data_IF_066931320664
#
_entry.id   IF_066931320664
#
_cell.length_a   1.000
_cell.length_b   1.000
_cell.length_c   1.000
_cell.angle_alpha   90.00
_cell.angle_beta   90.00
_cell.angle_gamma   90.00
#
_symmetry.space_group_name_H-M   'P 1'
#
loop_
_entity.id
_entity.type
_entity.pdbx_description
1 polymer ?
#
# COMPACT_ATOMS: atom_id res chain seq x y z
N UNK A 1 -19.07 -41.02 32.11
CA UNK A 1 -18.82 -39.26 32.16
C UNK A 1 -18.52 -38.26 30.66
N UNK A 2 -19.31 -37.83 30.50
CA UNK A 2 -20.04 -37.25 29.31
C UNK A 2 -18.42 -36.19 29.21
N UNK A 3 -18.72 -36.49 27.90
CA UNK A 3 -17.62 -35.54 26.71
C UNK A 3 -18.39 -34.17 26.52
N UNK A 4 -18.07 -32.89 26.89
CA UNK A 4 -18.68 -31.51 26.40
C UNK A 4 -18.07 -31.31 25.07
N UNK A 5 -19.05 -31.08 24.05
CA UNK A 5 -18.98 -30.77 22.88
C UNK A 5 -18.27 -29.57 22.51
N UNK A 6 -17.23 -29.39 22.21
CA UNK A 6 -16.18 -28.38 20.92
C UNK A 6 -17.21 -27.06 20.95
N UNK A 7 -17.12 -25.85 21.28
CA UNK A 7 -16.92 -24.61 20.40
C UNK A 7 -17.10 -24.61 19.45
N UNK A 8 -18.11 -24.87 18.85
CA UNK A 8 -18.33 -24.25 17.26
C UNK A 8 -18.67 -22.53 17.17
N UNK A 9 -17.42 -21.74 16.84
CA UNK A 9 -17.65 -20.68 16.55
C UNK A 9 -18.20 -20.71 15.19
N UNK A 10 -19.75 -20.36 15.60
CA UNK A 10 -20.41 -20.01 14.41
C UNK A 10 -20.16 -19.15 13.67
N UNK A 11 -20.36 -19.06 12.38
CA UNK A 11 -19.79 -17.62 11.50
C UNK A 11 -21.11 -16.97 11.65
N UNK A 12 -20.90 -15.67 11.97
CA UNK A 12 -21.40 -14.90 11.82
C UNK A 12 -21.84 -14.00 10.64
N UNK A 13 -23.34 -14.42 9.84
CA UNK A 13 -23.97 -14.24 8.52
C UNK A 13 -23.35 -12.80 8.04
N UNK A 14 -23.46 -11.57 8.97
CA UNK A 14 -23.20 -10.45 9.04
C UNK A 14 -21.42 -9.78 8.15
N UNK A 15 -20.89 -11.00 8.09
CA UNK A 15 -19.76 -10.74 7.47
C UNK A 15 -20.25 -10.65 5.71
N UNK A 16 -21.02 -10.99 5.51
CA UNK A 16 -21.90 -11.11 3.89
C UNK A 16 -21.87 -10.02 3.01
N UNK A 17 -21.93 -8.87 3.63
CA UNK A 17 -22.19 -7.38 3.04
C UNK A 17 -21.81 -6.12 3.42
N UNK A 18 -20.21 -6.24 3.15
CA UNK A 18 -19.20 -5.12 3.39
C UNK A 18 -19.54 -4.42 2.49
N UNK A 19 -19.81 -2.29 2.69
CA UNK A 19 -19.74 -2.02 1.54
C UNK A 19 -18.36 -1.81 0.89
N UNK A 20 -18.16 -1.64 -0.57
CA UNK A 20 -17.07 -1.62 -0.93
C UNK A 20 -16.35 -0.28 -0.87
N UNK A 21 -16.64 1.02 -0.80
CA UNK A 21 -16.55 2.08 -0.13
C UNK A 21 -15.74 1.82 1.36
N UNK A 22 -16.07 1.12 2.51
CA UNK A 22 -15.38 0.89 3.93
C UNK A 22 -14.52 -0.03 3.48
N UNK A 23 -14.05 -0.89 2.54
CA UNK A 23 -13.08 -1.97 2.29
C UNK A 23 -11.93 -0.72 1.67
N UNK A 24 -12.38 -0.05 0.90
CA UNK A 24 -11.34 1.37 0.71
C UNK A 24 -10.88 1.67 1.43
N UNK A 25 -11.63 2.52 1.78
CA UNK A 25 -11.41 3.00 3.24
C UNK A 25 -10.25 3.17 4.02
N UNK A 26 -10.71 1.51 4.66
CA UNK A 26 -9.92 1.11 5.37
C UNK A 26 -8.52 0.77 4.83
N UNK A 27 -8.52 0.14 3.79
CA UNK A 27 -7.19 -0.33 3.11
C UNK A 27 -6.17 1.38 2.80
N UNK A 28 -6.88 2.31 2.06
CA UNK A 28 -6.36 4.00 2.10
C UNK A 28 -5.38 4.25 3.27
N UNK A 29 -5.36 3.49 4.53
CA UNK A 29 -4.23 3.79 5.91
C UNK A 29 -2.88 3.08 5.08
N UNK A 30 -3.11 1.97 4.55
CA UNK A 30 -2.27 1.56 4.10
C UNK A 30 -0.98 2.72 2.79
N UNK A 31 -1.81 3.03 2.01
CA UNK A 31 -1.40 4.29 1.28
C UNK A 31 -0.81 5.80 2.09
N UNK A 32 -1.54 5.51 3.40
CA UNK A 32 -0.67 7.35 4.10
C UNK A 32 0.50 6.85 4.65
N UNK A 33 0.30 5.38 5.06
CA UNK A 33 2.57 4.84 5.32
C UNK A 33 3.15 4.71 3.94
N UNK A 34 2.82 4.69 3.25
CA UNK A 34 3.62 4.65 1.68
C UNK A 34 4.54 6.41 1.63
N UNK A 35 3.40 6.73 1.90
CA UNK A 35 3.98 8.34 1.71
C UNK A 35 4.18 8.74 3.19
N UNK A 36 4.60 8.36 4.02
CA UNK A 36 5.05 8.67 5.71
C UNK A 36 4.33 9.90 5.99
N UNK A 37 2.94 10.13 5.38
CA UNK A 37 1.80 10.89 6.48
C UNK A 37 1.21 10.59 7.33
N UNK A 38 0.79 11.42 8.38
CA UNK A 38 0.21 10.63 9.95
C UNK A 38 -1.29 10.02 9.08
N UNK A 39 -1.52 9.38 10.15
CA UNK A 39 -2.70 8.27 9.68
C UNK A 39 -4.09 9.23 9.62
N UNK A 40 -4.49 8.67 8.43
CA UNK A 40 -6.25 9.35 8.28
C UNK A 40 -6.16 10.86 7.06
N UNK A 41 -4.32 10.58 6.37
CA UNK A 41 -4.31 11.31 5.26
C UNK A 41 -5.48 11.59 4.01
N UNK A 42 -5.39 10.06 3.44
CA UNK A 42 -6.34 9.86 2.68
C UNK A 42 -8.14 10.01 3.24
N UNK A 43 -8.34 10.04 4.49
CA UNK A 43 -9.65 10.16 5.07
C UNK A 43 -10.02 11.35 5.00
N UNK A 44 -9.29 12.35 5.49
CA UNK A 44 -9.52 13.68 5.34
C UNK A 44 -9.10 15.05 4.40
N UNK A 45 -7.75 14.15 3.91
CA UNK A 45 -8.53 14.85 2.09
C UNK A 45 -9.71 14.57 1.35
N UNK A 46 -10.03 13.47 1.85
CA UNK A 46 -11.56 12.22 0.99
C UNK A 46 -12.68 13.66 1.72
N UNK A 47 -12.58 13.73 3.17
CA UNK A 47 -13.32 14.63 3.73
C UNK A 47 -13.63 16.22 2.80
N UNK A 48 -12.11 16.59 3.22
CA UNK A 48 -11.60 18.13 2.37
C UNK A 48 -12.37 18.39 0.56
N UNK A 49 -11.86 17.14 0.03
CA UNK A 49 -12.24 17.11 -1.33
C UNK A 49 -13.52 17.21 -1.70
N UNK A 50 -14.64 16.27 -0.65
CA UNK A 50 -15.96 16.12 -1.11
C UNK A 50 -16.85 17.62 -0.28
N UNK A 51 -16.09 17.76 0.39
CA UNK A 51 -16.93 19.23 0.82
C UNK A 51 -16.36 20.28 -0.48
N UNK A 52 -15.39 20.64 -0.98
CA UNK A 52 -15.23 21.19 -2.01
C UNK A 52 -15.95 20.98 -3.37
N UNK A 53 -16.59 19.38 -3.44
CA UNK A 53 -17.40 19.19 -4.54
C UNK A 53 -18.26 19.14 -4.61
N UNK A 54 -18.82 18.97 -3.32
CA UNK A 54 -20.81 19.87 -3.21
C UNK A 54 -20.26 21.54 -3.88
N UNK A 55 -19.16 22.04 -3.30
CA UNK A 55 -19.35 23.64 -3.22
C UNK A 55 -18.59 24.07 -5.14
N UNK A 56 -18.41 23.12 -5.78
CA UNK A 56 -18.16 23.11 -6.91
C UNK A 56 -19.49 22.54 -7.77
N UNK A 57 -20.62 22.04 -7.02
CA UNK A 57 -22.03 21.59 -8.13
C UNK A 57 -21.32 20.17 -8.90
N UNK A 58 -20.69 19.13 -8.13
CA UNK A 58 -20.51 18.17 -8.96
C UNK A 58 -21.66 17.43 -8.68
N UNK A 59 -21.88 16.51 -9.60
CA UNK A 59 -23.31 15.46 -9.38
C UNK A 59 -22.81 14.08 -8.58
N UNK A 60 -23.40 13.46 -8.54
CA UNK A 60 -23.44 12.20 -7.31
C UNK A 60 -22.63 11.36 -8.36
N UNK A 61 -22.63 11.03 -9.48
CA UNK A 61 -21.72 10.21 -9.76
C UNK A 61 -20.25 10.81 -10.20
N UNK A 62 -19.93 12.04 -10.27
CA UNK A 62 -18.84 12.67 -10.31
C UNK A 62 -18.28 12.66 -8.76
N UNK A 63 -19.15 12.99 -7.81
CA UNK A 63 -18.80 13.15 -6.77
C UNK A 63 -18.01 11.43 -5.82
N UNK A 64 -18.91 10.53 -6.10
CA UNK A 64 -18.55 9.35 -6.28
C UNK A 64 -17.22 8.62 -7.21
N UNK A 65 -16.76 9.03 -7.91
CA UNK A 65 -15.48 9.32 -9.04
C UNK A 65 -14.37 9.95 -7.82
N UNK A 66 -14.84 10.94 -7.47
CA UNK A 66 -13.67 11.44 -6.47
C UNK A 66 -13.92 11.18 -5.49
N UNK A 67 -14.68 10.47 -4.57
CA UNK A 67 -14.42 9.64 -3.03
C UNK A 67 -13.47 8.45 -3.72
N UNK A 68 -13.64 7.26 -4.37
CA UNK A 68 -12.50 6.69 -5.29
C UNK A 68 -10.58 7.76 -5.27
N UNK A 69 -11.20 7.90 -6.25
CA UNK A 69 -9.85 8.89 -6.62
C UNK A 69 -9.19 9.45 -5.42
N UNK A 70 -9.80 10.15 -4.56
CA UNK A 70 -8.70 10.43 -2.95
C UNK A 70 -8.47 10.22 -1.83
N UNK A 71 -9.24 8.37 -1.93
CA UNK A 71 -9.07 7.47 -1.57
C UNK A 71 -7.62 6.61 -2.22
N UNK A 72 -7.78 6.87 -3.50
CA UNK A 72 -6.24 5.69 -4.09
C UNK A 72 -5.04 6.37 -4.53
N UNK A 73 -5.65 7.95 -4.17
CA UNK A 73 -4.27 9.27 -5.16
C UNK A 73 -3.46 8.77 -4.56
N UNK A 74 -3.21 7.79 -3.71
CA UNK A 74 -1.42 7.36 -3.32
C UNK A 74 -1.08 5.92 -3.55
N UNK A 75 -1.83 5.71 -4.72
CA UNK A 75 -1.88 4.08 -5.10
C UNK A 75 -0.20 3.88 -5.81
N UNK A 76 0.13 4.97 -6.84
CA UNK A 76 1.35 4.68 -7.31
C UNK A 76 2.44 4.75 -6.48
N UNK A 77 2.35 5.60 -5.52
CA UNK A 77 3.86 5.92 -4.37
C UNK A 77 4.40 5.41 -4.02
N UNK A 78 4.57 3.99 -4.11
CA UNK A 78 5.24 2.97 -3.69
C UNK A 78 6.50 2.92 -4.56
N UNK A 79 6.25 3.24 -5.66
CA UNK A 79 7.50 2.91 -7.21
C UNK A 79 8.23 3.81 -7.52
N UNK A 80 7.72 4.96 -6.18
CA UNK A 80 9.03 5.83 -6.60
C UNK A 80 10.09 5.99 -5.33
N UNK A 81 9.59 5.07 -4.31
CA UNK A 81 10.69 4.75 -2.79
C UNK A 81 12.15 4.67 -3.14
N UNK A 82 11.87 3.50 -3.95
CA UNK A 82 13.72 2.57 -4.38
C UNK A 82 14.59 3.83 -4.81
N UNK A 83 13.54 4.43 -6.55
CA UNK A 83 14.48 6.18 -6.64
C UNK A 83 14.71 7.14 -5.92
N UNK A 84 13.88 7.36 -5.42
CA UNK A 84 13.96 8.97 -4.46
C UNK A 84 15.39 8.33 -3.37
N UNK A 85 15.20 6.90 -2.64
CA UNK A 85 16.33 6.56 -1.98
C UNK A 85 17.40 6.85 -2.51
N UNK A 86 17.96 5.80 -3.56
CA UNK A 86 19.20 6.27 -4.56
C UNK A 86 19.67 7.81 -4.87
N UNK A 87 18.55 8.50 -5.57
CA UNK A 87 18.93 9.99 -5.66
C UNK A 87 19.42 10.39 -4.38
N UNK A 88 18.76 10.71 -3.21
CA UNK A 88 19.04 11.26 -1.86
C UNK A 88 20.14 10.29 -1.28
N UNK A 89 21.17 9.67 -1.69
CA UNK A 89 22.12 8.82 -0.87
C UNK A 89 21.65 8.16 0.43
N UNK A 90 21.04 7.31 0.10
CA UNK A 90 20.12 6.16 1.36
C UNK A 90 18.88 6.64 2.25
N UNK A 91 18.43 8.28 1.69
CA UNK A 91 17.69 8.58 3.02
C UNK A 91 16.70 8.35 3.20
N UNK A 92 15.73 8.07 4.17
CA UNK A 92 14.35 7.81 4.50
C UNK A 92 13.50 8.29 3.26
N UNK A 93 12.67 7.54 2.60
CA UNK A 93 11.77 7.78 1.64
C UNK A 93 10.59 8.11 1.99
N UNK A 94 10.35 8.17 3.38
CA UNK A 94 8.95 8.18 3.57
C UNK A 94 8.73 9.78 4.26
N UNK A 95 10.06 9.96 4.87
CA UNK A 95 10.47 11.43 5.21
C UNK A 95 10.97 12.38 4.01
N UNK A 96 11.55 12.07 2.67
CA UNK A 96 11.78 12.66 1.68
C UNK A 96 10.11 12.71 1.11
N UNK A 97 9.45 11.91 1.01
CA UNK A 97 8.36 12.08 0.55
C UNK A 97 7.46 12.71 1.59
N UNK A 98 7.14 13.16 2.67
CA UNK A 98 6.38 13.85 3.32
C UNK A 98 7.25 14.93 3.77
N UNK A 99 8.43 15.38 3.52
CA UNK A 99 8.98 17.01 3.33
C UNK A 99 8.76 17.39 1.91
N UNK A 100 8.62 16.83 0.66
CA UNK A 100 8.46 16.94 -0.40
C UNK A 100 6.89 17.48 -0.79
N UNK A 101 6.25 16.98 -0.27
CA UNK A 101 4.69 17.70 0.06
C UNK A 101 4.89 19.13 0.36
N UNK A 102 5.54 19.79 1.17
CA UNK A 102 5.20 20.87 1.32
C UNK A 102 6.43 21.38 0.44
N UNK A 103 6.74 21.23 -0.33
CA UNK A 103 7.97 22.34 -1.10
C UNK A 103 6.84 22.54 -2.64
N UNK A 104 7.73 23.71 -2.57
CA UNK A 104 7.10 24.23 -3.94
C UNK A 104 8.04 24.06 -5.10
N UNK A 105 8.37 23.13 -5.58
CA UNK A 105 9.11 22.62 -7.07
C UNK A 105 9.51 23.51 -7.80
N UNK A 106 8.23 24.08 -8.22
CA UNK A 106 8.62 25.34 -9.54
C UNK A 106 9.37 26.43 -9.16
N UNK A 107 9.78 26.95 -7.51
CA UNK A 107 11.03 27.44 -6.95
C UNK A 107 12.05 26.97 -6.97
N UNK A 108 12.88 27.62 -7.56
CA UNK A 108 14.42 26.84 -7.74
C UNK A 108 15.15 26.92 -6.02
N UNK A 109 14.84 28.13 -5.24
CA UNK A 109 15.36 28.67 -3.93
C UNK A 109 14.81 27.32 -3.02
N UNK A 110 13.46 26.52 -2.98
CA UNK A 110 13.15 25.71 -2.22
C UNK A 110 13.30 24.64 -2.71
N UNK A 111 13.32 23.77 -3.85
CA UNK A 111 13.95 22.63 -4.18
C UNK A 111 15.60 22.53 -4.05
N UNK A 112 16.19 23.84 -4.09
CA UNK A 112 17.53 23.23 -3.81
C UNK A 112 17.77 23.57 -2.09
N UNK A 113 16.86 24.32 -1.61
CA UNK A 113 17.13 24.05 -0.09
C UNK A 113 16.57 22.34 0.13
N UNK A 114 15.45 21.99 -0.58
CA UNK A 114 15.15 20.74 0.00
C UNK A 114 16.36 19.40 -0.41
N UNK A 115 17.17 19.56 -1.93
CA UNK A 115 18.39 19.23 -1.55
C UNK A 115 19.10 18.74 -0.82
N UNK A 116 19.46 20.76 -0.57
CA UNK A 116 20.53 20.43 0.29
C UNK A 116 20.00 19.66 1.53
N UNK A 117 19.06 20.09 2.57
CA UNK A 117 18.36 19.36 3.88
C UNK A 117 18.51 18.04 3.60
N UNK A 118 18.26 17.46 2.19
CA UNK A 118 18.25 15.83 2.56
C UNK A 118 19.11 14.98 1.85
N UNK A 119 20.29 15.38 0.96
CA UNK A 119 21.03 14.60 0.06
C UNK A 119 21.96 14.49 0.90
N UNK A 120 22.49 15.41 1.82
CA UNK A 120 23.77 15.60 2.74
C UNK A 120 24.11 14.77 4.24
N UNK A 121 23.84 13.13 3.57
CA UNK A 121 24.51 12.35 4.40
C UNK A 121 25.75 11.91 5.41
N UNK A 122 26.87 12.76 4.54
CA UNK A 122 28.39 12.50 4.78
C UNK A 122 28.75 13.46 6.04
N UNK A 123 29.87 13.47 6.91
CA UNK A 123 30.11 14.27 7.96
C UNK A 123 30.81 15.21 7.49
N UNK A 124 32.01 15.08 6.45
CA UNK A 124 33.16 15.45 5.62
C UNK A 124 32.33 17.22 4.47
N UNK A 125 32.80 18.70 5.01
CA UNK A 125 31.84 19.63 4.25
C UNK A 125 32.44 19.62 2.55
N UNK A 126 33.07 18.87 1.74
CA UNK A 126 33.39 18.57 0.11
C UNK A 126 32.69 17.32 0.20
N UNK A 127 32.51 16.50 0.79
CA UNK A 127 31.27 15.32 0.52
C UNK A 127 29.99 15.47 0.44
N UNK A 128 29.47 16.49 1.62
CA UNK A 128 28.39 16.82 1.53
C UNK A 128 28.21 17.78 0.11
N UNK A 129 28.80 18.32 -0.20
CA UNK A 129 28.73 19.31 -1.16
C UNK A 129 28.66 18.71 -2.68
N UNK A 130 29.67 17.22 -2.51
CA UNK A 130 29.11 16.97 -3.78
C UNK A 130 27.82 16.10 -4.23
N UNK A 131 27.23 15.38 -2.62
CA UNK A 131 26.56 14.35 -2.30
C UNK A 131 25.17 15.66 -3.01
N UNK A 132 24.98 17.01 -2.85
CA UNK A 132 23.96 17.86 -3.05
C UNK A 132 24.18 18.21 -4.23
N UNK A 133 24.98 18.36 -4.69
CA UNK A 133 25.34 18.12 -6.69
C UNK A 133 24.77 17.47 -7.33
N UNK A 134 25.00 16.04 -7.06
CA UNK A 134 24.84 15.00 -7.51
C UNK A 134 23.57 14.82 -7.70
N UNK A 135 23.15 14.73 -5.98
CA UNK A 135 20.85 14.70 -6.03
C UNK A 135 20.83 15.83 -6.75
N UNK A 136 21.44 17.39 -6.67
CA UNK A 136 20.39 17.82 -7.73
C UNK A 136 20.67 18.05 -9.23
N UNK A 137 21.54 17.18 -9.93
CA UNK A 137 21.53 17.05 -10.84
C UNK A 137 20.40 15.78 -11.28
N UNK A 138 20.82 14.70 -10.48
CA UNK A 138 19.71 13.32 -10.56
C UNK A 138 18.41 13.91 -10.34
N UNK A 139 18.25 14.40 -9.10
CA UNK A 139 16.67 14.92 -8.98
C UNK A 139 16.06 16.21 -10.35
N UNK A 140 17.16 16.92 -10.76
CA UNK A 140 16.71 17.65 -11.77
C UNK A 140 16.20 16.70 -13.26
N UNK A 141 17.05 15.81 -13.27
CA UNK A 141 16.49 14.86 -14.43
C UNK A 141 15.45 14.13 -14.44
N UNK A 142 15.73 13.31 -13.21
CA UNK A 142 14.82 12.25 -13.25
C UNK A 142 13.69 11.99 -12.60
N UNK A 143 13.33 13.59 -11.71
CA UNK A 143 12.10 14.15 -10.91
C UNK A 143 11.11 13.99 -11.80
N UNK A 144 10.81 14.54 -12.96
CA UNK A 144 9.36 14.07 -13.59
C UNK A 144 9.22 13.01 -14.36
N UNK A 145 10.31 12.32 -14.62
CA UNK A 145 9.87 10.47 -14.62
C UNK A 145 9.64 9.73 -13.83
N UNK A 146 9.68 9.95 -12.66
CA UNK A 146 9.44 9.56 -11.18
C UNK A 146 8.10 10.18 -10.91
N UNK A 147 7.54 11.42 -10.93
CA UNK A 147 6.11 12.07 -10.88
C UNK A 147 5.46 10.99 -12.14
N UNK A 148 5.67 11.24 -13.34
CA UNK A 148 4.71 10.66 -14.32
C UNK A 148 4.76 8.96 -13.90
N UNK A 149 5.60 8.40 -13.71
CA UNK A 149 5.87 7.03 -13.18
C UNK A 149 4.87 6.69 -12.38
N UNK A 150 4.69 7.20 -11.19
CA UNK A 150 4.03 7.30 -10.13
C UNK A 150 2.33 7.44 -10.38
N UNK A 151 2.13 8.32 -11.65
CA UNK A 151 1.16 8.70 -11.29
C UNK A 151 0.55 7.97 -12.72
N UNK A 152 0.88 7.38 -13.38
CA UNK A 152 0.39 6.33 -14.35
C UNK A 152 0.15 5.04 -13.87
N UNK A 153 1.01 4.76 -12.64
CA UNK A 153 1.04 3.60 -11.99
C UNK A 153 -0.56 3.56 -11.27
N UNK A 154 -0.66 4.92 -10.43
CA UNK A 154 -1.99 4.88 -9.55
C UNK A 154 -2.70 4.59 -10.20
N UNK A 155 -3.06 5.59 -11.61
CA UNK A 155 -3.93 5.14 -12.68
C UNK A 155 -4.39 4.04 -12.73
N UNK A 156 -3.56 3.46 -13.51
CA UNK A 156 -3.22 1.79 -13.19
C UNK A 156 -4.31 0.98 -12.34
N UNK A 157 -4.04 1.26 -11.57
CA UNK A 157 -4.20 0.74 -10.49
C UNK A 157 -5.68 0.79 -9.76
N UNK A 158 -5.95 2.24 -9.96
CA UNK A 158 -7.56 2.13 -9.78
C UNK A 158 -8.69 1.90 -11.23
N UNK A 159 -8.28 2.14 -12.37
CA UNK A 159 -8.53 1.35 -12.93
C UNK A 159 -8.47 -0.35 -13.05
N UNK A 160 -7.77 -0.77 -12.54
CA UNK A 160 -7.95 -2.37 -12.18
C UNK A 160 -8.84 -2.86 -11.55
N UNK A 161 -9.13 -1.79 -10.65
CA UNK A 161 -10.20 -2.51 -9.62
C UNK A 161 -11.52 -1.82 -9.70
N UNK A 162 -11.74 -1.14 -11.48
CA UNK A 162 -12.97 -1.69 -11.89
C UNK A 162 -14.15 -0.12 -11.51
N UNK A 163 -13.15 1.12 -10.95
CA UNK A 163 -13.55 2.16 -10.85
C UNK A 163 -13.52 2.89 -11.97
N UNK A 164 -14.95 4.03 -11.96
CA UNK A 164 -14.85 4.76 -13.23
C UNK A 164 -13.75 5.30 -13.75
N UNK A 165 -13.56 5.36 -15.07
CA UNK A 165 -11.99 6.24 -15.95
C UNK A 165 -11.59 7.39 -15.42
N UNK A 166 -12.61 8.39 -14.93
CA UNK A 166 -12.84 10.06 -14.53
C UNK A 166 -11.99 9.84 -12.77
N UNK A 167 -12.28 8.44 -12.40
CA UNK A 167 -11.28 8.22 -10.94
C UNK A 167 -9.98 7.98 -11.19
N UNK A 168 -9.74 7.19 -12.10
CA UNK A 168 -7.79 7.03 -12.81
C UNK A 168 -7.47 7.61 -13.40
N UNK A 169 -8.39 8.91 -14.02
CA UNK A 169 -7.93 10.27 -14.66
C UNK A 169 -7.89 11.48 -13.43
N UNK A 170 -8.65 11.51 -12.66
CA UNK A 170 -8.10 12.56 -11.60
C UNK A 170 -7.05 11.75 -10.41
N UNK A 171 -6.07 10.36 -10.38
CA UNK A 171 -5.11 10.28 -9.78
C UNK A 171 -4.10 10.28 -10.56
N UNK A 172 -4.13 9.84 -12.33
CA UNK A 172 -3.44 10.23 -12.99
C UNK A 172 -3.04 11.91 -12.89
N UNK A 173 -3.74 12.96 -13.12
CA UNK A 173 -3.20 14.42 -13.39
C UNK A 173 -3.10 15.29 -11.99
N UNK A 174 -3.42 14.40 -10.54
CA UNK A 174 -3.19 14.98 -9.15
C UNK A 174 -2.49 15.73 -9.11
N UNK A 175 -1.13 15.72 -9.84
CA UNK A 175 0.38 16.97 -9.60
C UNK A 175 0.11 17.88 -10.84
N UNK A 176 -0.78 18.07 -11.56
CA UNK A 176 -1.17 19.08 -12.33
C UNK A 176 -1.44 20.47 -11.67
N UNK A 177 -0.62 21.57 -11.89
CA UNK A 177 -0.73 22.44 -11.73
C UNK A 177 -1.37 23.76 -12.66
N UNK A 178 -2.45 24.89 -12.25
CA UNK A 178 -3.37 25.55 -12.90
C UNK A 178 -2.55 26.51 -13.77
N UNK A 179 -1.38 26.84 -13.97
CA UNK A 179 -0.58 27.30 -14.21
C UNK A 179 0.43 26.60 -15.47
N UNK A 180 -0.03 25.07 -15.50
CA UNK A 180 0.81 24.18 -16.57
C UNK A 180 2.11 24.08 -16.35
N UNK A 181 2.68 24.30 -15.24
CA UNK A 181 3.74 23.68 -14.25
C UNK A 181 4.18 22.77 -13.95
N UNK A 182 2.64 22.00 -13.28
CA UNK A 182 2.55 20.52 -12.62
C UNK A 182 2.96 19.59 -13.99
N UNK A 183 3.03 18.37 -13.26
CA UNK A 183 3.23 16.85 -13.79
C UNK A 183 1.80 15.92 -13.95
N UNK A 184 1.84 14.78 -14.78
CA UNK A 184 2.87 14.45 -15.50
C UNK A 184 2.84 15.30 -17.09
N UNK A 185 1.53 15.69 -17.50
CA UNK A 185 1.33 16.13 -18.69
C UNK A 185 1.49 17.59 -19.13
N UNK A 186 1.59 18.14 -18.34
CA UNK A 186 2.05 19.84 -18.03
C UNK A 186 0.66 20.69 -18.89
N UNK A 187 -0.33 19.94 -17.84
CA UNK A 187 -2.05 20.65 -18.21
C UNK A 187 -2.28 21.95 -18.04
N UNK A 188 -2.81 22.50 -18.40
CA UNK A 188 -3.22 24.05 -18.16
C UNK A 188 -4.43 24.65 -17.53
N UNK A 189 -5.17 24.74 -16.62
CA UNK A 189 -6.35 25.41 -16.70
C UNK A 189 -7.35 24.76 -16.43
N UNK A 190 -8.43 24.71 -17.20
CA UNK A 190 -9.51 23.98 -17.73
C UNK A 190 -9.28 22.81 -18.54
N UNK A 191 -8.24 22.49 -18.44
CA UNK A 191 -7.62 20.76 -19.86
C UNK A 191 -7.11 20.40 -18.30
N UNK A 192 -7.01 20.84 -16.96
CA UNK A 192 -6.95 19.38 -16.03
C UNK A 192 -8.46 18.82 -15.55
N UNK A 193 -8.74 17.87 -15.17
CA UNK A 193 -9.66 17.13 -14.92
C UNK A 193 -10.04 17.72 -13.78
N UNK A 194 -11.42 18.32 -13.49
CA UNK A 194 -12.29 18.99 -12.26
C UNK A 194 -12.05 18.23 -11.15
N UNK A 195 -12.02 16.75 -11.15
CA UNK A 195 -11.61 15.90 -9.88
C UNK A 195 -10.12 15.90 -9.70
N UNK A 196 -9.18 16.54 -10.38
CA UNK A 196 -8.08 15.90 -10.36
C UNK A 196 -7.77 17.51 -9.60
N UNK A 197 -8.00 18.78 -9.83
CA UNK A 197 -7.86 20.27 -9.15
C UNK A 197 -8.67 19.84 -8.14
N UNK A 198 -9.53 19.27 -7.70
CA UNK A 198 -10.06 18.94 -6.16
C UNK A 198 -9.38 18.42 -5.46
N UNK A 199 -8.76 17.41 -5.66
CA UNK A 199 -7.72 16.28 -5.60
C UNK A 199 -6.51 16.84 -5.22
N UNK A 200 -6.17 17.68 -5.80
CA UNK A 200 -4.70 18.39 -5.84
C UNK A 200 -4.86 19.38 -4.74
N UNK A 201 -5.69 20.27 -4.38
CA UNK A 201 -5.62 21.20 -2.99
C UNK A 201 -6.24 20.64 -1.93
N UNK A 202 -7.19 19.25 -2.30
CA UNK A 202 -7.68 18.82 -0.36
C UNK A 202 -6.24 18.34 -0.27
N UNK A 203 -5.47 17.56 -1.15
CA UNK A 203 -4.52 17.13 -0.30
C UNK A 203 -3.29 18.23 0.22
N UNK A 204 -2.93 18.95 -0.57
CA UNK A 204 -2.17 19.92 0.00
C UNK A 204 -2.43 20.37 0.72
N UNK A 205 -4.28 21.24 1.25
CA UNK A 205 -4.48 21.72 2.52
C UNK A 205 -4.13 20.69 3.55
N UNK A 206 -4.47 19.27 3.54
CA UNK A 206 -4.64 18.38 4.27
C UNK A 206 -2.79 18.47 5.04
N UNK A 207 -1.90 18.68 3.98
CA UNK A 207 -1.04 18.30 4.40
C UNK A 207 0.06 19.39 5.40
N UNK A 208 -0.57 20.68 5.02
CA UNK A 208 -0.50 21.95 5.49
C UNK A 208 -1.06 21.92 7.09
N UNK A 209 -2.50 21.76 7.20
CA UNK A 209 -3.08 21.91 8.26
C UNK A 209 -2.64 20.50 9.24
N UNK A 210 -2.27 19.55 8.56
CA UNK A 210 -1.56 18.59 10.05
C UNK A 210 -0.21 19.29 10.56
N UNK A 211 0.36 19.92 9.63
CA UNK A 211 1.66 20.32 9.64
C UNK A 211 1.95 21.30 10.90
N UNK A 212 0.55 22.48 10.68
CA UNK A 212 1.04 24.25 10.77
C UNK A 212 -0.13 24.54 11.31
N UNK A 213 -1.55 23.61 11.12
CA UNK A 213 -2.80 24.18 11.69
C UNK A 213 -3.32 25.23 10.48
N UNK A 214 -4.32 25.66 10.85
CA UNK A 214 -5.58 26.16 9.78
C UNK A 214 -4.77 27.53 8.96
N UNK A 215 -4.73 28.13 10.04
CA UNK A 215 -4.40 29.56 9.12
C UNK A 215 -2.55 29.36 8.25
N UNK A 216 -1.64 28.56 8.49
CA UNK A 216 -0.30 28.23 7.65
C UNK A 216 -1.70 27.95 6.24
N UNK A 217 -2.76 26.66 6.35
CA UNK A 217 -2.78 26.05 5.40
C UNK A 217 -3.84 26.80 4.36
N UNK A 218 -4.26 27.97 5.32
CA UNK A 218 -5.14 29.26 3.80
C UNK A 218 -3.68 30.02 3.57
N UNK A 219 -3.07 30.47 4.32
CA UNK A 219 -1.89 31.29 3.60
C UNK A 219 -1.32 30.80 2.52
N UNK A 220 -1.17 29.09 2.41
CA UNK A 220 -0.71 28.73 1.46
C UNK A 220 -1.66 28.64 0.19
N UNK A 221 -2.86 28.44 0.60
CA UNK A 221 -3.62 28.26 -0.43
C UNK A 221 -4.09 30.03 -1.03
N UNK A 222 -3.85 30.59 -0.53
CA UNK A 222 -3.71 32.01 -0.81
C UNK A 222 -3.03 32.14 -1.84
N UNK A 223 -1.51 32.04 -1.55
CA UNK A 223 0.00 32.05 -2.08
C UNK A 223 -0.13 30.97 -3.77
N UNK A 224 -0.66 29.65 -3.70
CA UNK A 224 -0.52 29.28 -4.43
C UNK A 224 -2.23 29.72 -5.87
N UNK A 225 -3.00 30.08 -5.37
CA UNK A 225 -3.93 30.41 -6.01
C UNK A 225 -3.84 31.00 -7.70
N UNK A 226 -4.46 30.73 -8.42
CA UNK A 226 -4.26 30.40 -9.51
C UNK A 226 -2.25 29.84 -10.13
N UNK A 227 -2.14 29.56 -9.33
CA UNK A 227 -0.94 28.45 -10.09
C UNK A 227 -0.92 27.15 -9.39
N UNK A 228 -1.15 26.84 -8.62
CA UNK A 228 -0.88 25.57 -8.66
C UNK A 228 -2.62 25.00 -8.56
N UNK A 229 -3.33 25.65 -7.97
CA UNK A 229 -4.54 25.72 -7.68
C UNK A 229 -5.88 26.63 -8.84
N UNK A 230 -6.76 25.84 -9.03
CA UNK A 230 -8.15 26.57 -9.71
C UNK A 230 -8.76 27.68 -8.45
N UNK A 231 -8.38 28.63 -9.39
CA UNK A 231 -8.75 30.27 -8.39
C UNK A 231 -10.10 29.81 -7.89
N UNK A 232 -11.13 29.15 -8.28
CA UNK A 232 -12.78 29.10 -8.03
C UNK A 232 -12.51 28.13 -6.90
N UNK A 233 -11.69 27.06 -6.87
CA UNK A 233 -11.69 26.12 -5.79
C UNK A 233 -11.01 26.86 -4.40
N UNK A 234 -9.78 27.59 -4.41
CA UNK A 234 -9.59 28.02 -3.98
C UNK A 234 -10.06 28.85 -3.10
N UNK A 235 -11.01 30.16 -3.85
CA UNK A 235 -11.55 30.94 -3.26
C UNK A 235 -13.32 30.36 -1.81
N UNK A 236 -13.55 28.62 -3.45
CA UNK A 236 -14.55 27.93 -2.30
C UNK A 236 -13.88 27.58 -1.17
N UNK A 237 -12.88 27.31 -1.22
CA UNK A 237 -11.66 26.26 0.88
C UNK A 237 -11.87 27.55 1.50
N UNK A 238 -11.32 28.77 0.80
CA UNK A 238 -10.89 29.82 1.68
C UNK A 238 -11.95 30.56 2.44
N UNK A 239 -13.32 30.22 1.71
CA UNK A 239 -14.68 31.01 2.21
C UNK A 239 -15.31 30.01 3.58
N UNK A 240 -14.55 28.62 3.48
CA UNK A 240 -14.73 27.30 4.73
C UNK A 240 -14.74 28.71 6.02
N UNK A 241 -15.97 29.18 6.74
CA UNK A 241 -15.10 29.66 7.83
C UNK A 241 -14.78 29.29 8.98
N UNK A 242 -14.37 29.43 10.00
CA UNK A 242 -13.49 28.79 11.17
C UNK A 242 -14.78 28.24 12.07
N UNK A 243 -15.60 28.41 11.90
CA UNK A 243 -16.76 27.24 12.60
C UNK A 243 -17.48 26.66 11.87
N UNK A 244 -17.13 26.20 10.63
CA UNK A 244 -17.52 25.35 10.07
C UNK A 244 -17.37 24.29 10.78
N UNK A 245 -18.76 23.09 10.53
CA UNK A 245 -18.45 21.51 11.19
C UNK A 245 -17.41 20.90 10.52
N UNK A 246 -16.90 20.99 9.54
CA UNK A 246 -15.72 20.17 8.79
C UNK A 246 -14.59 20.02 9.52
N UNK A 247 -14.36 21.13 10.49
CA UNK A 247 -12.74 20.98 11.32
C UNK A 247 -13.08 19.98 12.14
N UNK A 248 -13.90 19.95 12.95
CA UNK A 248 -14.77 18.99 14.16
C UNK A 248 -14.32 17.35 13.49
N UNK A 249 -14.86 17.03 12.30
CA UNK A 249 -14.63 16.15 11.70
C UNK A 249 -13.83 15.31 11.23
N UNK A 250 -12.25 16.37 11.04
CA UNK A 250 -10.83 15.90 10.55
C UNK A 250 -10.34 14.82 11.84
N UNK A 251 -10.77 14.86 12.95
CA UNK A 251 -10.69 13.50 13.39
C UNK A 251 -11.11 12.25 13.34
N UNK A 252 -12.45 12.51 13.19
CA UNK A 252 -13.24 11.60 12.82
C UNK A 252 -13.00 10.74 11.47
N UNK A 253 -12.07 11.44 10.67
CA UNK A 253 -11.80 10.37 9.51
C UNK A 253 -11.10 9.85 9.44
N UNK A 254 -10.31 9.41 10.54
CA UNK A 254 -9.34 8.32 11.11
C UNK A 254 -10.17 6.71 10.98
N UNK A 255 -11.49 6.81 11.17
CA UNK A 255 -12.16 5.38 11.18
C UNK A 255 -13.34 5.03 9.74
N UNK A 256 -12.73 4.35 9.28
CA UNK A 256 -12.76 3.52 8.05
C UNK A 256 -14.73 3.81 7.48
N UNK A 257 -15.34 3.26 8.28
CA UNK A 257 -17.22 3.75 8.37
C UNK A 257 -17.45 5.27 8.25
N UNK A 258 -16.81 6.53 8.65
CA UNK A 258 -17.01 7.34 8.82
C UNK A 258 -16.74 8.29 7.41
N UNK A 259 -15.55 8.08 6.66
CA UNK A 259 -15.35 7.82 5.53
C UNK A 259 -16.09 7.38 4.49
N UNK A 260 -16.27 6.16 4.36
CA UNK A 260 -17.33 5.16 4.12
C UNK A 260 -18.80 5.93 3.45
N UNK A 261 -19.41 6.64 4.41
CA UNK A 261 -20.49 7.22 4.15
C UNK A 261 -20.27 8.79 3.42
N UNK A 262 -19.21 8.94 3.07
CA UNK A 262 -18.66 10.38 2.28
C UNK A 262 -18.90 9.99 0.76
N UNK A 263 -19.07 8.90 0.61
CA UNK A 263 -19.31 7.89 -0.93
C UNK A 263 -21.02 8.30 -0.86
N UNK A 264 -21.23 9.35 -2.03
CA UNK A 264 -23.20 9.17 -2.72
C UNK A 264 -23.83 7.88 -2.99
N UNK A 265 -22.63 6.57 -3.56
CA UNK A 265 -23.05 5.84 -3.72
C UNK A 265 -22.61 4.39 -2.92
N UNK A 266 -22.24 4.85 -2.04
CA UNK A 266 -21.38 4.22 -0.87
C UNK A 266 -21.91 2.63 -0.24
N UNK A 267 -23.29 3.37 -0.29
CA UNK A 267 -24.27 2.33 0.32
C UNK A 267 -25.18 1.17 0.11
N UNK A 268 -25.25 1.55 -1.22
CA UNK A 268 -25.54 0.24 -2.37
C UNK A 268 -24.49 -0.57 -3.18
N UNK A 269 -23.51 -0.34 -3.10
CA UNK A 269 -22.80 -1.17 -3.44
C UNK A 269 -21.90 -1.64 -2.51
N UNK A 270 -22.05 -3.25 -2.48
CA UNK A 270 -21.88 -4.34 -1.47
C UNK A 270 -20.57 -4.91 -2.01
N UNK A 271 -19.20 -5.10 -1.70
CA UNK A 271 -18.38 -6.20 -1.66
C UNK A 271 -18.11 -7.04 -2.48
N UNK A 272 -18.43 -8.09 -3.32
CA UNK A 272 -18.06 -9.56 -3.33
C UNK A 272 -16.98 -9.86 -3.67
N UNK A 273 -17.13 -11.00 -3.66
CA UNK A 273 -15.79 -12.39 -3.38
C UNK A 273 -15.09 -11.96 -4.96
N UNK A 274 -15.34 -11.34 -6.04
CA UNK A 274 -14.50 -10.97 -7.05
C UNK A 274 -14.41 -9.52 -6.79
N UNK A 275 -14.91 -8.45 -5.95
CA UNK A 275 -14.25 -7.39 -5.50
C UNK A 275 -13.52 -7.53 -4.66
N UNK A 276 -13.45 -8.38 -3.55
CA UNK A 276 -11.98 -8.73 -2.63
C UNK A 276 -11.03 -9.14 -3.62
N UNK A 277 -10.88 -10.32 -4.02
CA UNK A 277 -10.05 -10.77 -5.13
C UNK A 277 -9.16 -9.50 -6.09
N UNK A 278 -9.36 -8.73 -6.74
CA UNK A 278 -9.46 -7.62 -7.37
C UNK A 278 -8.43 -6.71 -6.67
N UNK A 279 -9.66 -5.78 -5.22
CA UNK A 279 -8.83 -5.39 -4.01
C UNK A 279 -7.36 -5.81 -4.05
N UNK A 280 -7.43 -7.31 -3.53
CA UNK A 280 -6.31 -7.76 -2.84
C UNK A 280 -5.09 -7.84 -3.97
N UNK A 281 -5.24 -8.38 -5.35
CA UNK A 281 -4.61 -8.23 -6.11
C UNK A 281 -4.25 -6.84 -6.30
N UNK A 282 -4.78 -5.31 -6.16
CA UNK A 282 -4.66 -4.42 -6.70
C UNK A 282 -3.40 -3.65 -5.48
N UNK A 283 -3.85 -4.17 -4.10
CA UNK A 283 -2.29 -3.47 -3.55
C UNK A 283 -1.74 -4.95 -3.24
N UNK A 284 -1.50 -6.27 -3.74
CA UNK A 284 -0.34 -6.80 -3.93
C UNK A 284 0.50 -6.28 -4.86
N UNK A 285 -0.05 -5.44 -5.73
CA UNK A 285 0.63 -4.95 -7.06
C UNK A 285 1.28 -3.20 -6.38
N UNK A 286 0.59 -2.56 -4.86
CA UNK A 286 1.17 -1.44 -4.89
C UNK A 286 2.11 -1.84 -3.42
N UNK A 287 2.60 -3.35 -2.80
CA UNK A 287 3.67 -3.77 -1.81
C UNK A 287 4.72 -3.97 -2.96
N UNK A 288 4.50 -5.03 -4.29
CA UNK A 288 5.28 -5.36 -4.87
C UNK A 288 6.36 -4.46 -5.65
N UNK A 289 5.45 -3.27 -5.67
CA UNK A 289 6.02 -1.93 -6.47
C UNK A 289 6.94 -1.33 -5.33
N UNK A 290 7.38 -1.24 -4.04
CA UNK A 290 7.99 -0.61 -2.99
C UNK A 290 9.49 -1.18 -3.15
N UNK A 291 9.78 -2.32 -3.44
CA UNK A 291 10.85 -2.98 -3.88
C UNK A 291 11.44 -3.26 -5.37
N UNK A 292 12.62 -2.86 -5.78
CA UNK A 292 12.80 -3.78 -6.65
C UNK A 292 13.04 -5.32 -6.85
N UNK A 293 12.71 -5.95 -5.70
CA UNK A 293 13.16 -7.25 -5.17
C UNK A 293 11.77 -8.10 -5.03
N UNK A 294 11.13 -7.14 -4.62
CA UNK A 294 9.66 -7.77 -4.71
C UNK A 294 8.83 -7.98 -6.09
N UNK A 295 9.46 -7.81 -6.86
CA UNK A 295 8.31 -8.01 -8.09
C UNK A 295 7.60 -9.41 -8.16
N UNK A 296 6.36 -9.33 -7.92
CA UNK A 296 5.74 -10.28 -8.31
C UNK A 296 5.54 -11.83 -7.29
N UNK A 297 6.38 -10.82 -5.88
CA UNK A 297 6.47 -11.65 -4.68
C UNK A 297 4.98 -12.52 -4.25
N UNK A 298 4.33 -11.30 -4.12
CA UNK A 298 3.10 -11.39 -3.22
C UNK A 298 2.12 -12.03 -4.30
N UNK A 299 2.26 -12.26 -5.19
CA UNK A 299 1.41 -13.25 -6.64
C UNK A 299 2.20 -14.52 -5.66
N UNK A 300 3.43 -15.00 -6.20
CA UNK A 300 3.84 -16.02 -6.02
C UNK A 300 3.69 -16.91 -4.97
N UNK A 301 3.77 -15.97 -3.60
CA UNK A 301 3.32 -16.54 -2.50
C UNK A 301 2.01 -16.75 -2.49
N UNK A 302 1.10 -16.17 -2.97
CA UNK A 302 -0.69 -16.51 -3.04
C UNK A 302 -0.80 -17.90 -3.60
N UNK A 303 -0.47 -17.80 -5.12
CA UNK A 303 -0.22 -19.31 -5.78
C UNK A 303 0.32 -20.39 -5.12
N UNK A 304 1.73 -20.21 -4.40
CA UNK A 304 1.84 -21.44 -3.81
C UNK A 304 1.67 -21.97 -2.12
N UNK A 305 0.88 -20.75 -1.42
CA UNK A 305 0.18 -20.82 -0.32
C UNK A 305 -1.58 -21.68 -0.89
N UNK A 306 -1.89 -21.18 -1.71
CA UNK A 306 -3.26 -22.22 -2.65
C UNK A 306 -2.99 -23.60 -2.91
N UNK A 307 -1.74 -23.89 -3.79
CA UNK A 307 -1.24 -25.17 -3.97
C UNK A 307 -1.12 -25.97 -2.99
N UNK A 308 0.07 -25.60 -1.74
CA UNK A 308 -0.14 -26.05 -0.45
C UNK A 308 -1.54 -26.49 0.55
N UNK A 309 -2.22 -25.68 0.15
CA UNK A 309 -3.72 -25.89 1.15
C UNK A 309 -3.97 -26.86 0.40
N UNK A 310 -4.74 -26.51 -1.04
CA UNK A 310 -5.05 -27.90 -1.90
C UNK A 310 -4.53 -29.35 -1.62
N UNK A 311 -3.37 -29.30 -1.79
CA UNK A 311 -2.56 -31.03 -1.20
C UNK A 311 -2.53 -31.47 0.63
N UNK A 312 -2.90 -30.27 1.20
CA UNK A 312 -3.32 -30.15 2.63
C UNK A 312 -4.55 -30.62 3.07
N UNK A 313 -5.45 -30.99 2.34
CA UNK A 313 -6.91 -31.21 1.98
C UNK A 313 -7.85 -29.66 2.74
N UNK A 314 -7.47 -29.08 2.50
CA UNK A 314 -7.87 -27.55 2.79
C UNK A 314 -9.16 -27.47 2.06
N UNK A 315 -10.31 -27.09 2.57
CA UNK A 315 -11.85 -26.61 2.20
C UNK A 315 -11.77 -25.70 1.21
N UNK A 316 -12.28 -25.99 -0.22
CA UNK A 316 -12.46 -25.25 -1.54
C UNK A 316 -13.24 -24.01 -1.13
N UNK A 317 -14.06 -23.87 -0.33
CA UNK A 317 -14.45 -22.29 0.27
C UNK A 317 -13.23 -21.60 1.31
N UNK A 318 -12.06 -22.06 1.72
CA UNK A 318 -11.29 -21.59 2.17
C UNK A 318 -10.17 -20.99 1.22
N UNK A 319 -10.07 -21.74 0.06
CA UNK A 319 -8.94 -21.14 -0.93
C UNK A 319 -8.76 -19.95 -1.38
N UNK A 320 -10.36 -18.87 -1.35
CA UNK A 320 -10.10 -17.63 -1.48
C UNK A 320 -8.81 -17.21 -0.75
N UNK A 321 -9.87 -17.12 0.58
CA UNK A 321 -9.12 -16.60 1.71
C UNK A 321 -7.53 -16.64 1.88
N UNK A 322 -7.17 -18.35 1.75
CA UNK A 322 -5.84 -18.29 1.52
C UNK A 322 -5.25 -17.04 0.90
N UNK A 323 -6.13 -17.19 -1.11
CA UNK A 323 -4.97 -16.93 -1.99
C UNK A 323 -5.04 -15.00 -1.16
N UNK A 324 -5.78 -14.16 -0.54
CA UNK A 324 -6.09 -12.95 -0.37
C UNK A 324 -4.91 -12.75 1.36
N UNK A 325 -5.07 -13.45 1.80
CA UNK A 325 -4.15 -13.79 3.30
C UNK A 325 -2.41 -13.58 2.34
N UNK A 326 -2.28 -14.59 0.94
CA UNK A 326 -0.93 -14.66 0.22
C UNK A 326 -0.60 -13.54 -0.65
N UNK A 327 -1.49 -13.03 -0.88
CA UNK A 327 -1.50 -11.89 -1.59
C UNK A 327 -1.18 -10.44 -0.45
N UNK A 328 -1.88 -10.09 0.45
CA UNK A 328 -1.84 -9.19 1.52
C UNK A 328 -0.91 -9.50 2.93
N UNK A 329 0.16 -10.69 2.46
CA UNK A 329 1.05 -10.96 3.70
C UNK A 329 1.92 -9.22 4.43
N UNK A 330 2.47 -8.85 3.41
CA UNK A 330 2.93 -8.10 3.13
C UNK A 330 2.89 -6.56 2.74
N UNK A 331 1.25 -6.04 3.14
CA UNK A 331 1.32 -5.13 3.20
C UNK A 331 1.80 -3.73 4.10
N UNK A 332 2.08 -4.79 5.47
CA UNK A 332 2.63 -3.80 6.37
C UNK A 332 4.22 -3.03 6.26
N UNK A 333 4.70 -4.04 4.79
CA UNK A 333 6.19 -3.41 4.95
C UNK A 333 6.15 -1.78 3.84
N UNK A 334 4.91 -1.12 3.29
CA UNK A 334 4.65 -0.06 3.08
C UNK A 334 4.66 0.47 3.76
N UNK A 335 5.13 0.39 5.57
CA UNK A 335 5.64 1.09 6.70
C UNK A 335 6.69 1.64 7.14
N UNK A 336 7.40 0.52 6.02
CA UNK A 336 8.91 0.40 6.37
C UNK A 336 10.07 0.98 5.09
N UNK A 337 10.77 2.24 5.79
CA UNK A 337 11.74 2.94 4.66
C UNK A 337 12.24 1.67 3.51
N UNK A 338 12.27 2.05 2.36
CA UNK A 338 13.52 1.95 1.62
C UNK A 338 14.83 1.88 1.51
N UNK A 339 15.47 2.64 2.28
CA UNK A 339 16.54 3.31 3.28
C UNK A 339 17.04 1.59 3.52
N UNK A 340 16.01 0.99 4.35
CA UNK A 340 16.41 -0.26 5.21
C UNK A 340 15.79 -1.42 4.44
N UNK A 341 14.93 -1.47 3.33
CA UNK A 341 14.43 -2.78 3.01
C UNK A 341 15.58 -3.20 1.62
N UNK A 342 15.53 -1.97 1.21
CA UNK A 342 16.77 -1.86 0.02
C UNK A 342 18.36 -1.79 0.46
N UNK A 343 18.21 -1.61 1.73
CA UNK A 343 20.27 -1.73 1.90
C UNK A 343 21.02 -2.53 1.39
N UNK A 344 22.14 -2.66 0.63
CA UNK A 344 22.96 -3.45 0.19
C UNK A 344 24.10 -3.85 1.02
N UNK A 345 23.86 -3.74 2.32
CA UNK A 345 24.38 -3.97 3.55
C UNK A 345 23.54 -5.30 4.33
N UNK A 346 24.29 -5.81 5.66
CA UNK A 346 23.38 -6.28 6.78
C UNK A 346 22.54 -5.25 7.57
N UNK A 347 21.81 -5.36 7.79
CA UNK A 347 21.08 -4.27 8.67
C UNK A 347 21.91 -4.37 10.09
N UNK A 348 21.21 -3.38 10.52
CA UNK A 348 21.39 -3.13 12.35
C UNK A 348 20.52 -3.96 12.94
N UNK A 349 20.50 -3.81 14.16
CA UNK A 349 19.47 -4.45 15.24
C UNK A 349 17.89 -3.58 15.02
N UNK A 350 18.36 -1.81 14.97
CA UNK A 350 17.51 -0.60 15.13
C UNK A 350 16.95 -1.46 13.65
N UNK A 351 17.31 -1.11 12.94
CA UNK A 351 16.92 -1.59 11.17
C UNK A 351 16.24 -2.61 10.97
N UNK A 352 16.58 -3.66 11.66
CA UNK A 352 16.06 -5.36 11.66
C UNK A 352 14.91 -5.17 12.28
N UNK A 353 14.95 -4.60 13.53
CA UNK A 353 13.94 -4.33 14.52
C UNK A 353 12.55 -3.62 13.52
N UNK A 354 13.10 -2.63 13.05
CA UNK A 354 11.80 -2.02 11.96
C UNK A 354 11.31 -2.52 11.04
N UNK A 355 12.37 -3.81 10.51
CA UNK A 355 11.20 -4.39 9.43
C UNK A 355 10.77 -5.32 10.25
N UNK A 356 10.80 -6.11 11.38
CA UNK A 356 9.68 -6.69 12.35
C UNK A 356 8.73 -6.50 12.41
N UNK A 357 8.41 -4.98 12.49
CA UNK A 357 7.44 -4.74 12.73
C UNK A 357 6.00 -4.82 11.63
N UNK A 358 6.51 -5.04 10.58
CA UNK A 358 5.57 -5.26 9.03
C UNK A 358 4.49 -6.27 9.39
N UNK A 359 4.84 -7.37 9.93
CA UNK A 359 3.33 -8.28 10.26
C UNK A 359 2.44 -7.70 11.33
N UNK A 360 3.17 -7.40 12.45
CA UNK A 360 1.97 -5.97 12.90
C UNK A 360 0.94 -4.93 12.21
N UNK A 361 2.20 -4.48 11.69
CA UNK A 361 0.95 -3.40 11.08
C UNK A 361 0.48 -3.89 9.77
N UNK A 362 1.01 -5.51 9.25
CA UNK A 362 -0.53 -6.15 8.38
C UNK A 362 -1.38 -6.23 8.75
N UNK A 363 -1.63 -7.34 10.29
CA UNK A 363 -2.66 -7.50 10.99
C UNK A 363 -3.70 -6.05 11.35
N UNK A 364 -2.80 -5.08 11.88
CA UNK A 364 -3.27 -3.71 12.56
C UNK A 364 -4.09 -3.38 10.99
N UNK A 365 -3.51 -3.63 10.04
CA UNK A 365 -4.31 -2.75 8.22
C UNK A 365 -5.79 -3.47 7.86
N UNK A 366 -5.35 -5.13 7.62
CA UNK A 366 -6.24 -6.15 7.56
C UNK A 366 -7.51 -6.35 8.42
N UNK A 367 -7.07 -5.94 9.81
CA UNK A 367 -8.02 -5.76 10.81
C UNK A 367 -9.47 -5.02 10.93
N UNK A 368 -8.91 -3.88 10.41
CA UNK A 368 -9.80 -2.67 10.28
C UNK A 368 -10.82 -3.01 8.61
N UNK A 369 -10.92 -3.94 7.96
CA UNK A 369 -11.62 -4.53 6.77
C UNK A 369 -12.20 -5.63 7.83
N UNK A 370 -13.60 -5.24 7.86
CA UNK A 370 -14.46 -6.57 8.42
C UNK A 370 -14.07 -7.86 7.07
N UNK A 371 -14.50 -7.49 5.90
CA UNK A 371 -13.58 -8.62 4.96
C UNK A 371 -12.30 -9.51 4.94
N UNK A 372 -11.18 -8.90 5.53
CA UNK A 372 -10.18 -9.27 5.95
C UNK A 372 -10.33 -9.97 7.16
N UNK A 373 -11.18 -9.69 8.21
CA UNK A 373 -10.80 -9.91 9.29
C UNK A 373 -10.10 -11.26 10.00
N UNK A 374 -10.96 -12.22 9.00
CA UNK A 374 -10.23 -13.73 9.25
C UNK A 374 -9.22 -14.20 8.68
N UNK A 375 -8.40 -13.27 7.73
CA UNK A 375 -7.33 -13.11 7.66
C UNK A 375 -6.30 -12.95 7.66
N UNK A 376 -6.63 -11.42 8.99
CA UNK A 376 -5.38 -10.35 9.84
C UNK A 376 -4.65 -11.18 9.87
N UNK A 377 -4.99 -11.94 10.88
CA UNK A 377 -3.97 -13.16 12.61
C UNK A 377 -3.01 -13.82 11.27
N UNK A 378 -3.78 -14.68 10.27
CA UNK A 378 -3.00 -15.65 9.49
C UNK A 378 -1.83 -14.76 8.92
N UNK A 379 -2.14 -13.71 8.20
CA UNK A 379 -1.26 -12.85 7.13
C UNK A 379 -0.21 -12.00 8.26
N UNK A 380 -0.45 -11.69 9.38
CA UNK A 380 0.22 -11.08 10.66
C UNK A 380 1.26 -11.90 10.84
N UNK A 381 0.84 -13.43 11.27
CA UNK A 381 1.71 -14.60 11.26
C UNK A 381 2.43 -14.80 10.86
N UNK A 382 2.75 -14.74 9.27
CA UNK A 382 3.54 -15.26 8.28
C UNK A 382 5.06 -15.55 9.03
N UNK A 383 5.67 -14.76 10.30
CA UNK A 383 6.74 -14.76 10.12
C UNK A 383 6.80 -15.28 11.83
N UNK A 384 5.85 -16.42 12.08
CA UNK A 384 5.95 -16.82 13.41
C UNK A 384 6.10 -18.35 13.04
N UNK A 385 7.38 -19.14 13.95
CA UNK A 385 8.17 -20.51 14.11
C UNK A 385 7.56 -21.49 15.05
N UNK A 386 7.16 -22.46 14.35
CA UNK A 386 6.57 -23.80 15.27
C UNK A 386 7.41 -23.27 16.78
N UNK A 387 8.48 -23.36 16.97
CA UNK A 387 9.30 -23.20 17.94
C UNK A 387 9.16 -22.44 19.01
N UNK A 388 8.02 -21.09 18.17
CA UNK A 388 7.91 -19.89 19.12
C UNK A 388 8.74 -18.85 19.38
N UNK A 389 9.90 -19.03 18.53
CA UNK A 389 10.70 -17.96 18.29
C UNK A 389 10.66 -16.96 17.31
N UNK A 390 9.49 -16.77 16.63
CA UNK A 390 9.07 -16.05 15.78
C UNK A 390 8.49 -14.76 15.84
N UNK A 391 7.99 -13.92 14.75
CA UNK A 391 7.60 -12.22 15.48
C UNK A 391 6.68 -12.41 14.93
N UNK A 392 5.36 -11.54 14.97
CA UNK A 392 5.73 -10.33 16.67
C UNK A 392 5.31 -10.93 17.57
N UNK A 393 4.61 -12.02 17.86
CA UNK A 393 4.20 -12.14 18.57
C UNK A 393 4.87 -13.28 19.61
N UNK A 394 5.37 -14.00 18.90
CA UNK A 394 6.55 -15.69 19.20
C UNK A 394 5.61 -16.33 19.80
N UNK A 395 4.77 -17.15 18.91
CA UNK A 395 3.45 -18.01 19.25
C UNK A 395 4.45 -19.33 18.79
N UNK A 396 3.93 -20.23 19.71
CA UNK A 396 4.14 -22.26 19.32
C UNK A 396 3.36 -22.24 18.15
N UNK A 397 3.81 -23.26 17.44
CA UNK A 397 2.90 -24.11 15.82
C UNK A 397 1.69 -24.30 16.59
N UNK A 398 1.11 -24.95 18.10
CA UNK A 398 0.02 -25.17 18.77
C UNK A 398 -0.89 -24.03 18.45
N UNK A 399 -0.57 -23.09 18.51
CA UNK A 399 -1.53 -21.58 18.33
C UNK A 399 -1.24 -20.82 16.62
N UNK A 400 -0.49 -21.43 16.08
CA UNK A 400 -0.97 -21.03 14.80
C UNK A 400 -1.87 -21.81 13.69
N UNK A 401 -3.38 -20.93 13.04
CA UNK A 401 -3.36 -21.59 12.51
C UNK A 401 -3.01 -22.37 11.08
N UNK A 402 -3.63 -23.30 10.15
CA UNK A 402 -3.08 -24.10 9.19
C UNK A 402 -2.45 -22.91 8.10
N UNK A 403 -3.57 -21.87 8.05
CA UNK A 403 -3.55 -20.82 6.86
C UNK A 403 -1.58 -20.21 7.20
N UNK A 404 -1.63 -19.81 8.43
CA UNK A 404 -0.02 -18.79 8.72
C UNK A 404 1.07 -19.55 8.53
N UNK A 405 0.73 -21.34 8.69
CA UNK A 405 1.83 -22.29 9.07
C UNK A 405 2.01 -22.65 7.42
N UNK A 406 1.30 -22.44 6.31
CA UNK A 406 0.91 -22.32 5.27
C UNK A 406 1.92 -21.45 4.47
N UNK A 407 1.15 -20.26 4.62
CA UNK A 407 1.99 -18.62 4.64
C UNK A 407 3.71 -19.15 4.72
N UNK A 408 3.72 -18.92 5.98
CA UNK A 408 5.36 -19.41 6.17
C UNK A 408 6.27 -19.94 5.26
N UNK A 409 6.02 -21.48 4.92
CA UNK A 409 6.70 -22.06 3.48
C UNK A 409 5.97 -21.24 2.84
N UNK A 410 5.17 -20.62 1.79
CA UNK A 410 4.95 -20.16 0.45
C UNK A 410 5.99 -19.30 0.54
N UNK A 411 6.28 -18.50 1.57
CA UNK A 411 6.81 -16.65 1.47
C UNK A 411 8.12 -17.28 1.42
N UNK A 412 8.96 -18.24 2.94
CA UNK A 412 9.93 -18.33 2.39
C UNK A 412 10.79 -19.46 1.20
N UNK A 413 9.76 -19.64 0.82
CA UNK A 413 10.26 -20.95 -0.87
C UNK A 413 10.09 -19.86 -1.51
N UNK A 414 8.89 -19.24 -2.01
CA UNK A 414 9.16 -18.20 -3.24
C UNK A 414 10.07 -16.96 -3.35
N UNK A 415 10.71 -16.58 -1.52
CA UNK A 415 11.84 -15.69 -1.39
C UNK A 415 13.34 -16.34 -1.93
N UNK A 416 13.60 -17.48 -1.48
CA UNK A 416 14.66 -18.11 -2.09
C UNK A 416 14.66 -18.63 -3.82
N UNK A 417 13.36 -19.11 -4.26
CA UNK A 417 13.34 -19.60 -5.82
C UNK A 417 13.13 -18.77 -6.35
N UNK A 418 12.81 -17.33 -6.16
CA UNK A 418 12.68 -16.07 -7.25
C UNK A 418 13.96 -15.54 -7.56
N UNK A 419 14.55 -15.67 -8.60
CA UNK A 419 15.54 -14.73 -9.28
C UNK A 419 15.19 -13.15 -8.87
N UNK A 420 16.16 -12.49 -8.42
CA UNK A 420 16.71 -10.94 -7.83
C UNK A 420 17.49 -10.28 -8.54
N UNK A 421 17.85 -9.21 -8.65
CA UNK A 421 18.42 -8.44 -9.15
C UNK A 421 20.11 -8.65 -9.11
N UNK A 422 20.15 -9.21 -8.43
CA UNK A 422 21.67 -9.58 -7.05
C UNK A 422 21.86 -11.24 -7.06
N UNK A 423 21.27 -11.94 -7.77
CA UNK A 423 21.28 -13.37 -6.74
C UNK A 423 19.97 -13.79 -7.66
N UNK A 424 20.43 -15.27 -8.47
CA UNK A 424 19.85 -16.40 -9.04
C UNK A 424 18.91 -16.95 -7.92
N UNK A 425 17.75 -17.40 -8.52
CA UNK A 425 16.90 -18.50 -7.50
C UNK A 425 18.00 -19.62 -7.39
N UNK A 426 17.88 -19.99 -5.50
CA UNK A 426 18.06 -21.52 -5.88
C UNK A 426 17.20 -22.73 -6.39
N UNK A 427 18.50 -23.58 -6.56
CA UNK A 427 17.77 -24.73 -7.23
C UNK A 427 16.72 -25.70 -6.04
N UNK A 428 16.07 -26.07 -6.57
CA UNK A 428 14.61 -26.83 -5.69
C UNK A 428 14.98 -27.71 -4.54
N UNK A 429 16.06 -28.39 -5.06
CA UNK A 429 16.45 -29.44 -3.97
C UNK A 429 17.36 -28.92 -2.88
N UNK A 430 18.08 -27.64 -2.92
CA UNK A 430 18.56 -27.05 -2.19
C UNK A 430 17.83 -26.52 -1.12
N UNK A 431 16.75 -26.05 -1.76
CA UNK A 431 15.48 -24.91 -0.82
C UNK A 431 14.81 -26.02 0.18
N UNK A 432 14.48 -27.26 -0.57
CA UNK A 432 13.64 -28.35 0.48
C UNK A 432 14.78 -28.88 1.22
N UNK A 433 15.64 -29.24 0.89
CA UNK A 433 17.10 -29.50 1.96
C UNK A 433 16.81 -28.28 3.17
N UNK A 434 16.87 -27.36 2.89
CA UNK A 434 17.11 -26.29 4.11
C UNK A 434 15.92 -26.08 4.72
N UNK A 435 14.48 -26.15 3.82
CA UNK A 435 12.92 -26.60 4.91
C UNK A 435 12.97 -27.49 5.46
N UNK A 436 13.29 -28.87 5.09
CA UNK A 436 13.47 -30.09 6.02
C UNK A 436 14.37 -30.23 7.21
N UNK A 437 15.55 -29.36 7.22
CA UNK A 437 16.36 -29.18 8.49
C UNK A 437 16.06 -28.31 9.64
N UNK A 438 14.68 -27.28 9.16
CA UNK A 438 14.06 -26.67 9.85
C UNK A 438 12.52 -26.98 10.20
N UNK A 439 12.29 -28.05 10.07
CA UNK A 439 11.04 -28.61 10.19
C UNK A 439 10.83 -28.95 12.02
N UNK A 440 9.53 -28.37 12.22
CA UNK A 440 9.83 -28.75 13.97
C UNK A 440 10.08 -27.22 15.04
N UNK A 441 11.02 -26.41 13.85
CA UNK A 441 11.67 -25.57 14.76
C UNK A 441 10.93 -24.18 13.80
N UNK A 442 11.11 -23.04 12.71
CA UNK A 442 10.74 -22.58 11.78
C UNK A 442 9.35 -23.48 10.70
N UNK A 443 9.52 -24.34 10.22
CA UNK A 443 8.20 -25.06 9.63
C UNK A 443 7.32 -26.39 10.09
N UNK A 444 6.33 -25.77 9.46
CA UNK A 444 5.25 -27.23 9.93
C UNK A 444 5.53 -28.09 9.05
N UNK A 445 5.81 -29.48 9.23
CA UNK A 445 6.32 -30.79 8.66
C UNK A 445 5.26 -31.00 7.29
N UNK A 446 3.79 -30.94 7.66
CA UNK A 446 2.78 -30.83 6.68
C UNK A 446 2.94 -29.97 5.79
N UNK A 447 2.89 -28.70 6.26
CA UNK A 447 2.95 -27.62 5.07
C UNK A 447 4.41 -27.88 3.99
N UNK A 448 5.91 -28.50 4.74
CA UNK A 448 6.43 -28.57 3.80
C UNK A 448 6.70 -29.87 2.81
N UNK A 449 6.21 -31.03 3.42
CA UNK A 449 6.03 -32.33 2.66
C UNK A 449 4.54 -31.82 1.29
N UNK A 450 3.65 -30.73 2.27
CA UNK A 450 2.88 -30.56 0.90
C UNK A 450 3.61 -29.65 -0.28
N UNK A 451 4.61 -28.84 -0.06
CA UNK A 451 4.86 -28.13 -0.65
C UNK A 451 5.75 -29.23 -2.10
N UNK A 452 6.81 -29.81 -1.54
CA UNK A 452 7.25 -31.20 -1.91
C UNK A 452 6.42 -31.96 -2.87
N UNK A 453 5.46 -32.06 -2.72
CA UNK A 453 4.25 -32.81 -3.73
C UNK A 453 3.86 -31.86 -4.68
N UNK A 454 3.77 -30.19 -4.42
CA UNK A 454 3.35 -29.35 -5.42
C UNK A 454 4.48 -29.51 -6.30
N UNK A 455 5.82 -29.67 -6.19
CA UNK A 455 6.82 -29.39 -6.78
C UNK A 455 7.04 -30.50 -7.96
N UNK A 456 7.34 -31.57 -6.79
CA UNK A 456 6.75 -32.67 -8.21
C UNK A 456 5.94 -33.06 -9.03
N UNK A 457 4.79 -32.32 -8.54
CA UNK A 457 3.95 -32.77 -9.93
C UNK A 457 4.12 -31.85 -10.90
N UNK A 458 5.03 -30.38 -10.84
CA UNK A 458 5.15 -29.33 -11.63
C UNK A 458 6.69 -30.27 -12.62
N UNK A 459 7.22 -30.89 -12.05
CA UNK A 459 8.63 -31.50 -12.42
C UNK A 459 8.22 -32.46 -13.62
N UNK A 460 7.10 -33.43 -13.67
CA UNK A 460 6.32 -34.34 -14.25
C UNK A 460 6.09 -34.16 -15.67
N UNK A 461 6.94 -35.00 -16.70
CA UNK A 461 6.43 -33.97 -18.27
C UNK A 461 4.23 -34.25 -18.00
N UNK A 462 3.83 -33.40 -19.26
CA UNK A 462 2.73 -33.17 -19.41
C UNK A 462 1.70 -34.33 -20.09
N UNK A 463 2.42 -35.60 -19.91
CA UNK A 463 1.52 -36.72 -20.20
C UNK A 463 1.25 -37.29 -19.27
N UNK A 464 1.48 -37.38 -17.73
CA UNK A 464 1.02 -38.04 -16.83
C UNK A 464 -0.02 -37.62 -15.70
N UNK A 465 -0.25 -36.49 -16.54
CA UNK A 465 -1.48 -35.52 -15.83
C UNK A 465 -3.11 -36.28 -16.16
N UNK A 466 -3.23 -36.82 -17.37
CA UNK A 466 -4.69 -37.48 -17.61
C UNK A 466 -4.99 -39.06 -16.62
N UNK A 467 -4.00 -39.22 -16.36
CA UNK A 467 -4.15 -40.74 -15.81
C UNK A 467 -4.58 -41.03 -14.31
N UNK A 468 -4.55 -39.23 -13.43
CA UNK A 468 -4.85 -38.98 -11.56
C UNK A 468 -6.05 -38.42 -11.69
N UNK A 469 -7.14 -38.20 -12.78
CA UNK A 469 -8.60 -37.18 -12.60
C UNK A 469 -9.74 -38.38 -12.77
N UNK A 470 -9.31 -39.59 -12.83
CA UNK A 470 -10.68 -40.70 -13.45
C UNK A 470 -10.32 -42.30 -12.29
N UNK A 471 -9.75 -41.70 -11.18
CA UNK A 471 -10.21 -42.74 -10.15
C UNK A 471 -11.07 -41.99 -8.87
#
# INVERSE_FOLDING_TARGET
MSMDPAHSHGVDPAAENVALSEVVAALSHALDLTEGQPRGHAGRTCLLGMRLARAAGLSEVERSSLYYALLLKDAGCSSSAARMTEIFGGSDDLELKRAGKLVDFSRPGEALRFVKEHAATSDGRLSRAREVIVAAIQFSRSGGEIVEARCDRGARIVASLGFPPDAAEAVRSLDEHWDGHGRPQGLRGAAIPQLARIACIAQTVDVFLTAFGLPAAREMVRARRGRWFDPDLADAFLAIRDGDPIWGQLDQALEPATVAHLDPGGTTRTAGDEDLDRISAAFADVIDAKSPYTFNHSTGVADYAVAIARVMGVTTAEIPKIRRAGLLHDIGKLGVSNSILDKPARLTDVEFAAVRLHPRFTEEILSRVSAFSQIAFAAGAHHERIDGTGYHRGLPGSKLPVVARILAVADVYEAMSADRPYRAGMPVERILGIMRDDVGTAFCGDAVEALHIVLGRHSAPAGDLVAATLG
#
